data_IF_704288335501
#
_entry.id   IF_704288335501
#
_cell.length_a   1.000
_cell.length_b   1.000
_cell.length_c   1.000
_cell.angle_alpha   90.00
_cell.angle_beta   90.00
_cell.angle_gamma   90.00
#
_symmetry.space_group_name_H-M   'P 1'
#
loop_
_entity.id
_entity.type
_entity.pdbx_description
1 polymer ?
#
# COMPACT_ATOMS: atom_id res chain seq x y z
N UNK A 1 17.05 59.35 -4.77
CA UNK A 1 16.29 58.30 -5.34
C UNK A 1 16.98 56.55 -4.33
N UNK A 2 16.24 56.04 -3.24
CA UNK A 2 17.18 54.91 -2.94
C UNK A 2 16.47 53.91 -3.36
N UNK A 3 17.19 52.99 -3.95
CA UNK A 3 16.38 51.87 -4.23
C UNK A 3 16.89 50.47 -3.03
N UNK A 4 15.83 50.03 -2.67
CA UNK A 4 16.19 49.37 -1.93
C UNK A 4 16.00 48.02 -2.11
N UNK A 5 17.34 47.09 -2.91
CA UNK A 5 17.09 45.77 -2.99
C UNK A 5 16.51 45.05 -2.20
N UNK A 6 15.40 44.36 -1.65
CA UNK A 6 15.07 43.24 -1.44
C UNK A 6 15.59 41.75 -1.67
N UNK A 7 16.64 41.90 -1.48
CA UNK A 7 17.36 39.68 -1.51
C UNK A 7 16.09 39.40 -0.58
N UNK A 8 15.38 38.63 -1.12
CA UNK A 8 15.08 37.62 -0.67
C UNK A 8 15.85 35.97 -0.24
N UNK A 9 16.40 36.55 0.72
CA UNK A 9 17.56 35.24 0.88
C UNK A 9 16.54 33.90 1.64
N UNK A 10 16.07 32.61 0.99
CA UNK A 10 15.68 32.01 1.04
C UNK A 10 17.04 30.74 1.99
N UNK A 11 16.46 30.60 2.91
CA UNK A 11 17.18 29.72 3.74
C UNK A 11 17.20 28.63 3.21
N UNK A 12 18.27 28.04 2.53
CA UNK A 12 18.69 26.38 1.94
C UNK A 12 18.71 25.48 3.41
N UNK A 13 18.03 25.33 3.73
CA UNK A 13 17.09 24.48 4.73
C UNK A 13 18.22 22.98 4.38
N UNK A 14 19.03 23.12 4.14
CA UNK A 14 20.02 21.16 4.11
C UNK A 14 19.27 20.64 5.65
N UNK A 15 18.30 19.92 5.22
CA UNK A 15 18.24 18.71 5.89
C UNK A 15 19.13 18.14 5.75
N UNK A 16 20.04 17.52 6.53
CA UNK A 16 20.51 16.27 6.40
C UNK A 16 19.62 15.44 6.59
N UNK A 17 19.03 14.76 5.65
CA UNK A 17 18.22 13.53 6.42
C UNK A 17 19.15 12.28 6.54
N UNK A 18 19.76 12.08 7.54
CA UNK A 18 19.79 10.29 7.65
C UNK A 18 18.04 9.94 7.87
N UNK A 19 17.91 9.60 6.25
CA UNK A 19 17.24 8.63 5.57
C UNK A 19 17.25 7.16 5.93
N UNK A 20 16.20 7.22 7.07
CA UNK A 20 15.72 5.92 7.52
C UNK A 20 16.18 5.11 6.88
N UNK A 21 16.95 4.00 7.00
CA UNK A 21 17.42 2.76 6.10
C UNK A 21 15.77 2.34 5.53
N UNK A 22 16.04 2.40 4.43
CA UNK A 22 14.60 1.03 4.02
C UNK A 22 14.50 0.16 5.34
N UNK A 23 13.15 0.68 5.56
CA UNK A 23 12.25 0.21 6.17
C UNK A 23 11.09 -0.83 5.71
N UNK A 24 11.37 -1.00 4.18
CA UNK A 24 10.60 -1.60 3.36
C UNK A 24 10.46 -3.51 3.78
N UNK A 25 9.84 -3.81 4.37
CA UNK A 25 9.69 -5.14 4.64
C UNK A 25 10.36 -6.09 3.32
N UNK A 26 11.07 -6.99 3.10
CA UNK A 26 11.38 -7.97 1.87
C UNK A 26 10.10 -8.68 2.23
N UNK A 27 9.01 -8.00 1.50
CA UNK A 27 8.07 -9.51 1.41
C UNK A 27 7.95 -9.90 0.14
N UNK A 28 7.99 -11.68 0.00
CA UNK A 28 7.41 -12.33 -0.87
C UNK A 28 6.25 -12.57 -1.17
N UNK A 29 5.86 -11.42 -2.47
CA UNK A 29 4.69 -11.45 -2.98
C UNK A 29 4.34 -12.19 -4.59
N UNK A 30 3.34 -12.94 -4.10
CA UNK A 30 2.88 -14.18 -5.19
C UNK A 30 1.77 -13.32 -6.12
N UNK A 31 1.92 -13.96 -7.76
CA UNK A 31 0.97 -13.36 -8.27
C UNK A 31 -0.09 -14.36 -8.96
N UNK A 32 -1.02 -14.01 -9.32
CA UNK A 32 -1.99 -15.10 -10.81
C UNK A 32 -2.60 -13.51 -11.35
N UNK A 33 -2.83 -14.21 -12.45
CA UNK A 33 -4.23 -13.43 -13.22
C UNK A 33 -5.64 -14.05 -12.88
N UNK A 34 -6.59 -13.29 -13.08
CA UNK A 34 -8.32 -13.92 -13.20
C UNK A 34 -7.80 -15.20 -14.02
N UNK A 35 -8.60 -16.65 -13.66
CA UNK A 35 -8.70 -17.49 -14.41
C UNK A 35 -9.99 -18.42 -14.06
N UNK A 36 -10.54 -19.44 -14.95
CA UNK A 36 -11.60 -20.13 -14.37
C UNK A 36 -11.55 -21.09 -13.10
N UNK A 37 -10.67 -20.72 -12.68
CA UNK A 37 -10.36 -21.73 -11.29
C UNK A 37 -9.66 -20.18 -10.16
N UNK A 38 -9.91 -19.17 -10.67
CA UNK A 38 -9.35 -18.16 -9.59
C UNK A 38 -10.16 -17.10 -10.47
N UNK A 39 -11.47 -16.36 -9.72
CA UNK A 39 -12.29 -15.65 -9.73
C UNK A 39 -13.05 -15.21 -8.62
N UNK A 40 -12.96 -15.82 -7.46
CA UNK A 40 -12.94 -14.88 -5.76
C UNK A 40 -11.91 -14.97 -5.03
N UNK A 41 -11.96 -14.52 -3.81
CA UNK A 41 -11.54 -14.40 -2.66
C UNK A 41 -11.26 -16.33 -2.28
N UNK A 42 -12.82 -16.99 -2.10
CA UNK A 42 -12.94 -18.51 -2.26
C UNK A 42 -12.04 -19.08 -2.94
N UNK A 43 -12.11 -18.45 -4.06
CA UNK A 43 -10.92 -19.30 -5.02
C UNK A 43 -9.61 -19.16 -4.65
N UNK A 44 -9.18 -17.77 -4.25
CA UNK A 44 -8.13 -17.19 -3.71
C UNK A 44 -7.02 -17.95 -2.52
N UNK A 45 -8.01 -18.14 -1.32
CA UNK A 45 -7.85 -18.73 -0.04
C UNK A 45 -7.43 -20.43 -0.94
N UNK A 46 -8.55 -20.96 -1.84
CA UNK A 46 -7.84 -22.13 -1.78
C UNK A 46 -6.42 -22.82 -2.88
N UNK A 47 -5.71 -21.44 -3.42
CA UNK A 47 -5.00 -20.93 -4.63
C UNK A 47 -3.76 -21.91 -4.04
N UNK A 48 -2.78 -22.43 -4.65
CA UNK A 48 -1.18 -23.21 -4.26
C UNK A 48 -0.34 -22.00 -4.61
N UNK A 49 -0.38 -20.88 -3.71
CA UNK A 49 0.28 -19.68 -3.63
C UNK A 49 1.48 -20.46 -4.02
N UNK A 50 2.26 -21.18 -3.56
CA UNK A 50 3.58 -21.81 -3.42
C UNK A 50 3.90 -21.91 -4.54
N UNK A 51 3.07 -22.34 -5.54
CA UNK A 51 3.55 -22.41 -7.50
C UNK A 51 3.14 -21.28 -8.12
N UNK A 52 2.85 -20.14 -7.62
CA UNK A 52 2.81 -18.97 -8.09
C UNK A 52 3.96 -18.06 -8.35
N UNK A 53 3.71 -17.45 -9.41
CA UNK A 53 5.33 -16.74 -9.83
C UNK A 53 4.96 -15.30 -9.07
N UNK A 54 6.58 -15.35 -8.96
CA UNK A 54 6.49 -13.97 -7.69
C UNK A 54 6.22 -12.79 -8.95
N UNK A 55 5.63 -11.61 -7.89
CA UNK A 55 5.38 -10.10 -8.21
C UNK A 55 6.63 -9.89 -9.09
N UNK A 56 5.37 -8.90 -10.06
CA UNK A 56 7.21 -8.24 -10.82
C UNK A 56 6.72 -6.48 -10.78
N UNK A 57 6.10 -6.28 -9.62
CA UNK A 57 5.93 -4.99 -9.36
C UNK A 57 5.03 -3.97 -10.44
N UNK A 58 5.17 -4.14 -11.75
CA UNK A 58 4.44 -3.98 -12.95
C UNK A 58 3.84 -5.01 -13.86
N UNK A 59 2.74 -4.18 -14.27
CA UNK A 59 1.87 -5.76 -14.83
C UNK A 59 1.33 -4.64 -16.58
N UNK A 60 1.86 -3.51 -16.71
CA UNK A 60 1.25 -3.05 -18.20
C UNK A 60 -0.05 -3.08 -18.00
N UNK A 61 -0.63 -2.90 -19.17
CA UNK A 61 -1.89 -2.58 -19.68
C UNK A 61 -2.39 -4.03 -19.38
N UNK A 62 -3.65 -4.67 -19.27
CA UNK A 62 -3.89 -5.67 -19.63
C UNK A 62 -5.69 -5.81 -19.08
N UNK A 63 -6.55 -6.69 -19.61
CA UNK A 63 -8.00 -6.61 -19.58
C UNK A 63 -7.82 -7.52 -18.90
N UNK A 64 -7.46 -8.47 -17.70
CA UNK A 64 -7.46 -9.72 -16.61
C UNK A 64 -7.21 -9.05 -15.24
N UNK A 65 -7.98 -9.26 -14.27
CA UNK A 65 -7.91 -8.77 -12.99
C UNK A 65 -6.33 -9.47 -12.46
N UNK A 66 -5.64 -8.89 -11.49
CA UNK A 66 -4.56 -9.91 -11.12
C UNK A 66 -4.87 -9.77 -9.24
N UNK A 67 -4.66 -11.24 -9.34
CA UNK A 67 -4.40 -11.61 -8.02
C UNK A 67 -3.02 -11.49 -7.19
N UNK A 68 -3.36 -10.84 -5.74
CA UNK A 68 -1.64 -10.81 -5.20
C UNK A 68 -1.79 -11.32 -3.67
N UNK A 69 -0.52 -11.94 -3.78
CA UNK A 69 -0.72 -12.72 -2.00
C UNK A 69 0.38 -12.90 -1.23
N UNK A 70 0.47 -12.27 0.13
CA UNK A 70 1.87 -12.41 0.77
C UNK A 70 1.06 -13.03 2.33
N UNK A 71 2.41 -13.01 3.34
CA UNK A 71 1.93 -12.93 4.60
C UNK A 71 3.07 -12.03 5.47
N UNK A 72 2.44 -11.37 6.28
CA UNK A 72 2.82 -10.15 7.13
C UNK A 72 3.71 -10.70 7.90
N UNK A 73 5.09 -10.54 8.00
CA UNK A 73 6.27 -11.31 8.46
C UNK A 73 6.45 -11.37 9.93
N UNK A 74 6.05 -12.11 10.91
CA UNK A 74 6.69 -11.90 12.39
C UNK A 74 7.42 -11.47 12.79
N UNK A 75 8.86 -11.49 12.23
CA UNK A 75 10.17 -11.05 12.58
C UNK A 75 10.36 -10.00 13.18
N UNK A 76 9.29 -8.89 12.20
CA UNK A 76 9.83 -7.48 12.60
C UNK A 76 8.52 -6.78 12.69
N UNK A 77 7.62 -7.26 13.63
CA UNK A 77 6.50 -6.78 14.48
C UNK A 77 6.54 -6.96 15.80
N UNK A 78 6.65 -6.07 16.73
CA UNK A 78 6.77 -6.14 18.45
C UNK A 78 4.55 -7.22 18.35
N UNK A 79 5.02 -8.05 19.12
CA UNK A 79 3.90 -8.77 19.78
C UNK A 79 2.74 -8.02 19.90
N UNK A 80 1.47 -7.74 18.85
CA UNK A 80 0.53 -6.88 19.23
C UNK A 80 0.53 -5.64 18.47
N UNK A 81 1.88 -5.73 17.33
CA UNK A 81 1.46 -4.18 16.48
C UNK A 81 0.72 -4.33 15.90
N UNK A 82 0.09 -3.05 15.41
CA UNK A 82 -0.80 -2.83 14.02
C UNK A 82 0.14 -2.63 12.76
N UNK A 83 0.04 -3.22 11.44
CA UNK A 83 0.88 -3.05 10.12
C UNK A 83 0.04 -2.09 9.23
N UNK A 84 0.48 -1.26 8.92
CA UNK A 84 -0.10 -0.68 7.62
C UNK A 84 0.18 -1.52 6.26
N UNK A 85 -0.72 -2.13 5.47
CA UNK A 85 -0.20 -2.59 3.93
C UNK A 85 -0.61 -1.28 3.24
N UNK A 86 0.63 -0.48 2.51
CA UNK A 86 0.45 0.44 1.55
C UNK A 86 0.71 -0.23 0.28
N UNK A 87 0.08 0.48 -0.77
CA UNK A 87 0.00 -0.10 -2.26
C UNK A 87 0.08 1.63 -3.08
N UNK A 88 1.83 1.65 -3.16
CA UNK A 88 1.63 3.44 -3.54
C UNK A 88 1.39 3.22 -4.92
N UNK A 89 0.53 3.37 -5.72
CA UNK A 89 0.05 3.32 -6.68
C UNK A 89 -1.55 3.72 -7.08
N UNK A 90 -2.24 5.13 -6.59
CA UNK A 90 -3.22 5.86 -6.55
C UNK A 90 -4.31 5.48 -7.40
N UNK A 91 -4.30 5.68 -8.62
CA UNK A 91 -4.81 5.30 -9.97
C UNK A 91 -5.33 3.66 -10.07
N UNK A 92 -5.36 2.69 -8.96
CA UNK A 92 -6.27 1.38 -9.24
C UNK A 92 -7.96 1.87 -9.43
N UNK A 93 -8.53 1.33 -10.38
CA UNK A 93 -9.92 0.90 -10.56
C UNK A 93 -10.50 0.34 -9.92
N UNK A 94 -10.20 -0.84 -9.47
CA UNK A 94 -10.96 -1.84 -8.58
C UNK A 94 -9.92 -2.53 -7.72
N UNK A 95 -9.82 -1.95 -6.52
CA UNK A 95 -8.84 -2.66 -5.58
C UNK A 95 -10.02 -3.39 -4.45
N UNK A 96 -9.56 -4.85 -4.38
CA UNK A 96 -10.19 -5.38 -3.28
C UNK A 96 -8.74 -6.15 -2.62
N UNK A 97 -9.16 -5.96 -0.80
CA UNK A 97 -7.94 -6.00 0.11
C UNK A 97 -9.11 -7.13 0.97
N UNK A 98 -8.43 -8.16 1.51
CA UNK A 98 -8.63 -9.20 1.64
C UNK A 98 -7.48 -9.68 3.14
N UNK A 99 -7.48 -9.56 4.61
CA UNK A 99 -7.31 -10.56 5.24
C UNK A 99 -7.73 -11.54 5.74
N UNK A 100 -6.89 -12.71 5.23
CA UNK A 100 -7.64 -14.27 5.77
C UNK A 100 -6.85 -14.54 7.54
N UNK A 101 -7.88 -15.10 8.29
CA UNK A 101 -6.97 -15.71 9.30
C UNK A 101 -6.28 -17.32 9.40
N UNK A 102 -6.11 -17.81 10.57
CA UNK A 102 -5.43 -18.60 10.35
C UNK A 102 -6.33 -20.05 10.26
N UNK A 103 -7.86 -19.81 10.36
CA UNK A 103 -8.92 -20.52 10.24
C UNK A 103 -9.25 -20.83 8.43
N UNK A 104 -8.83 -20.27 7.95
CA UNK A 104 -9.24 -19.39 6.10
C UNK A 104 -10.41 -18.95 6.16
N UNK A 105 -11.07 -17.92 7.17
CA UNK A 105 -11.82 -17.36 6.51
C UNK A 105 -11.48 -15.58 6.81
N UNK A 106 -12.30 -15.16 5.94
CA UNK A 106 -11.76 -13.63 5.62
C UNK A 106 -12.44 -12.71 7.08
N UNK A 107 -11.53 -12.03 7.51
CA UNK A 107 -11.48 -11.09 8.59
C UNK A 107 -11.34 -10.02 8.35
N UNK A 108 -10.67 -9.41 7.42
CA UNK A 108 -11.11 -8.13 6.75
C UNK A 108 -11.20 -8.30 4.98
N UNK A 109 -12.35 -7.33 4.61
CA UNK A 109 -12.72 -6.97 3.74
C UNK A 109 -12.79 -5.34 3.33
N UNK A 110 -11.99 -4.93 2.21
CA UNK A 110 -12.05 -3.79 1.98
C UNK A 110 -12.28 -3.30 0.69
N UNK A 111 -13.41 -3.24 -0.08
CA UNK A 111 -13.33 -2.51 -1.58
C UNK A 111 -13.42 -1.32 -1.80
N UNK A 112 -12.42 -0.68 -2.44
CA UNK A 112 -11.52 0.51 -3.01
C UNK A 112 -11.53 0.94 -4.78
N UNK A 113 -10.78 2.01 -4.58
CA UNK A 113 -10.20 2.34 -5.97
C UNK A 113 -11.19 3.49 -6.78
N UNK A 114 -10.64 3.57 -7.99
CA UNK A 114 -11.21 5.14 -8.45
C UNK A 114 -12.66 4.82 -9.43
N UNK A 115 -13.17 3.81 -8.95
CA UNK A 115 -14.71 3.91 -9.77
C UNK A 115 -15.77 3.42 -8.09
N UNK A 116 -14.83 4.01 -6.73
CA UNK A 116 -15.57 3.65 -5.43
C UNK A 116 -15.74 5.41 -5.05
N UNK A 117 -16.87 5.70 -4.29
CA UNK A 117 -16.20 7.16 -3.57
C UNK A 117 -15.05 7.15 -2.72
N UNK A 118 -14.21 8.55 -2.33
CA UNK A 118 -12.68 8.34 -2.04
C UNK A 118 -13.30 7.87 -0.74
N UNK A 119 -14.41 8.40 0.26
CA UNK A 119 -14.57 7.70 1.78
C UNK A 119 -14.50 6.24 1.73
N UNK A 120 -14.32 5.36 0.67
CA UNK A 120 -14.37 3.77 0.58
C UNK A 120 -13.00 3.72 0.76
N UNK A 121 -12.08 4.44 1.09
CA UNK A 121 -10.56 4.62 1.83
C UNK A 121 -10.73 4.53 2.96
N UNK A 122 -9.98 2.86 4.01
CA UNK A 122 -10.29 3.07 5.46
C UNK A 122 -9.38 4.43 5.89
N UNK A 123 -7.99 4.59 5.18
CA UNK A 123 -7.13 5.65 5.37
C UNK A 123 -7.29 6.89 4.38
N UNK A 124 -7.66 8.28 4.81
CA UNK A 124 -7.54 9.40 4.07
C UNK A 124 -5.95 9.52 3.45
N UNK A 125 -5.69 9.14 2.34
CA UNK A 125 -4.08 9.21 2.01
C UNK A 125 -4.36 8.98 0.27
N UNK A 126 -3.32 9.52 -0.34
CA UNK A 126 -3.17 9.29 -1.96
C UNK A 126 -3.24 8.46 -2.10
N UNK A 127 -2.61 7.39 -1.46
CA UNK A 127 -2.23 5.98 -2.05
C UNK A 127 -2.96 5.14 -1.32
N UNK A 128 -3.31 4.01 -1.26
CA UNK A 128 -3.87 3.00 -0.63
C UNK A 128 -3.60 2.13 0.42
N UNK A 129 -3.43 2.51 1.41
CA UNK A 129 -3.43 1.87 2.59
C UNK A 129 -4.14 1.28 3.99
N UNK A 130 -4.11 0.28 4.30
CA UNK A 130 -4.78 -0.73 4.86
C UNK A 130 -4.33 -0.98 6.30
N UNK A 131 -5.43 -0.87 7.30
CA UNK A 131 -4.63 -1.04 8.87
C UNK A 131 -5.22 -2.33 8.80
N UNK A 132 -4.12 -3.37 9.62
CA UNK A 132 -4.15 -4.81 9.51
C UNK A 132 -3.86 -5.08 11.34
N UNK A 133 -4.56 -5.35 12.17
CA UNK A 133 -4.19 -5.92 13.32
C UNK A 133 -3.55 -7.64 13.13
N UNK A 134 -2.61 -7.90 13.01
CA UNK A 134 -2.60 -9.63 12.60
C UNK A 134 -2.50 -10.35 13.81
N UNK A 135 -2.62 -10.22 14.89
CA UNK A 135 -3.13 -10.74 15.88
C UNK A 135 -4.67 -11.18 15.97
N UNK A 136 -5.74 -10.13 15.78
CA UNK A 136 -6.88 -10.33 14.96
C UNK A 136 -7.19 -11.02 14.25
N UNK A 137 -6.91 -10.38 13.12
CA UNK A 137 -7.27 -10.72 11.85
C UNK A 137 -6.24 -11.96 11.11
N UNK A 138 -5.05 -11.77 11.46
CA UNK A 138 -4.63 -12.68 10.79
C UNK A 138 -3.03 -12.08 9.78
N UNK A 139 -2.49 -13.07 8.99
CA UNK A 139 -1.17 -12.78 8.51
C UNK A 139 -1.38 -12.76 6.90
N UNK A 140 -2.05 -13.89 6.58
CA UNK A 140 -2.51 -14.12 5.14
C UNK A 140 -3.32 -12.56 4.31
N UNK A 141 -2.73 -11.89 3.50
CA UNK A 141 -3.25 -10.93 2.67
C UNK A 141 -3.35 -11.00 1.29
N UNK A 142 -4.78 -10.86 0.38
CA UNK A 142 -4.84 -11.31 -0.76
C UNK A 142 -5.65 -10.05 -0.98
N UNK A 143 -4.96 -9.32 -2.33
CA UNK A 143 -5.15 -8.50 -3.72
C UNK A 143 -5.86 -8.88 -4.29
N UNK A 144 -7.17 -8.21 -4.95
CA UNK A 144 -7.65 -8.23 -6.20
C UNK A 144 -7.34 -7.05 -6.94
N UNK A 145 -6.75 -6.56 -8.16
CA UNK A 145 -6.85 -5.21 -8.71
C UNK A 145 -7.24 -5.54 -9.94
N UNK A 146 -7.89 -4.78 -10.16
CA UNK A 146 -7.93 -4.64 -12.21
C UNK A 146 -8.21 -2.98 -12.46
N UNK A 147 -7.95 -2.14 -13.75
CA UNK A 147 -7.65 -0.63 -13.80
C UNK A 147 -7.90 -1.31 -15.41
N UNK A 148 -8.00 0.02 -16.10
CA UNK A 148 -8.46 0.39 -17.41
C UNK A 148 -7.26 0.54 -18.45
N UNK A 149 -6.09 1.29 -17.44
CA UNK A 149 -4.51 1.73 -17.30
C UNK A 149 -4.11 0.72 -17.54
N UNK A 150 -2.40 1.15 -17.05
CA UNK A 150 -1.25 0.08 -16.55
C UNK A 150 -1.01 -0.33 -15.13
N UNK A 151 -1.13 -1.39 -14.73
CA UNK A 151 -1.25 -1.83 -13.43
C UNK A 151 -0.06 -1.84 -12.74
N UNK A 152 0.52 -1.23 -11.87
CA UNK A 152 1.30 -1.52 -10.75
C UNK A 152 1.22 -1.76 -9.41
N UNK A 153 1.96 -2.39 -8.96
CA UNK A 153 1.47 -2.87 -7.03
C UNK A 153 2.56 -3.02 -6.61
N UNK A 154 3.32 -1.49 -5.89
CA UNK A 154 4.22 -1.26 -4.59
C UNK A 154 4.04 -1.40 -3.88
N UNK A 155 4.09 -2.98 -3.06
CA UNK A 155 3.34 -3.28 -1.74
C UNK A 155 4.73 -2.64 -1.04
N UNK A 156 4.10 -1.98 0.26
CA UNK A 156 5.04 -1.92 1.07
C UNK A 156 4.08 -2.25 2.51
N UNK A 157 5.23 -2.57 4.10
CA UNK A 157 4.90 -2.71 4.96
C UNK A 157 4.93 -1.58 5.89
N UNK A 158 4.70 -1.00 6.66
CA UNK A 158 4.89 -0.59 7.93
C UNK A 158 4.24 -0.34 9.14
N UNK A 159 5.43 -0.20 10.30
CA UNK A 159 4.34 -0.36 11.70
C UNK A 159 3.34 1.26 11.33
N UNK A 160 2.42 0.94 12.16
CA UNK A 160 1.53 1.93 11.97
C UNK A 160 2.03 3.52 12.17
N UNK A 161 3.22 3.64 13.66
CA UNK A 161 3.50 4.77 14.02
C UNK A 161 4.41 5.27 12.72
N UNK A 162 5.20 4.59 12.21
CA UNK A 162 6.43 4.70 11.13
C UNK A 162 5.67 5.36 9.76
N UNK A 163 4.61 4.84 9.98
CA UNK A 163 3.26 5.49 8.85
C UNK A 163 3.11 6.44 8.71
N UNK A 164 2.11 6.81 10.54
CA UNK A 164 2.04 8.26 10.20
C UNK A 164 3.02 9.29 10.51
N UNK A 165 3.89 8.97 11.52
CA UNK A 165 5.47 9.87 10.80
C UNK A 165 5.46 10.43 9.42
N UNK A 166 5.91 9.29 8.72
CA UNK A 166 6.04 9.57 7.18
C UNK A 166 5.03 10.68 6.68
N UNK A 167 3.76 10.48 6.82
CA UNK A 167 2.51 10.76 6.32
C UNK A 167 2.20 12.89 7.10
N UNK A 168 2.87 12.99 8.49
CA UNK A 168 3.47 14.38 9.06
C UNK A 168 4.04 14.72 7.94
N UNK A 169 5.41 14.36 8.12
CA UNK A 169 6.59 14.76 7.10
C UNK A 169 6.29 15.21 5.77
N UNK A 170 5.20 14.17 5.12
CA UNK A 170 4.58 14.92 3.53
C UNK A 170 3.88 15.91 3.95
N UNK A 171 3.01 15.98 4.67
CA UNK A 171 2.10 17.40 5.10
C UNK A 171 2.83 18.76 5.33
N UNK A 172 4.20 18.48 5.81
CA UNK A 172 4.89 19.70 6.32
C UNK A 172 5.67 19.95 5.07
N UNK A 173 5.99 18.84 3.91
CA UNK A 173 7.07 19.55 2.70
C UNK A 173 5.58 19.72 2.06
N UNK A 174 4.40 19.31 1.63
CA UNK A 174 3.32 19.89 1.05
C UNK A 174 3.21 21.30 1.45
N UNK A 175 3.06 21.47 2.82
CA UNK A 175 2.84 22.81 3.11
C UNK A 175 4.01 23.76 3.03
N UNK A 176 5.21 23.33 2.87
CA UNK A 176 6.21 24.56 2.32
C UNK A 176 6.74 24.59 1.12
N UNK A 177 5.49 23.47 -0.15
CA UNK A 177 5.77 23.67 -1.46
C UNK A 177 4.76 24.51 -1.99
N UNK A 178 3.70 24.34 -1.64
CA UNK A 178 1.99 24.82 -1.74
C UNK A 178 1.70 26.47 -1.25
N UNK A 179 2.44 26.48 0.41
CA UNK A 179 2.01 27.25 1.26
C UNK A 179 2.99 28.70 0.99
N UNK A 180 3.50 28.84 0.06
CA UNK A 180 4.71 30.17 -0.15
C UNK A 180 3.71 30.88 -1.13
#
# INVERSE_FOLDING_TARGET
>A
MALLLFSIVFPVVVANHHGSTDSSFSIDIRHAQDSSQLTSVEDAIAYDWGQAEPSRVNYGSSPHGHWFYFEIPLVQISEGDNVIVEIHYPTIDYLAFYVVNEEGQVSQEIITGTDFPFDSRPIWDDDYSFLVDPALHGRRVIIHARTSNSLQMPVRLYSESVFYQKEEWNLIMWGAYYGT
#
